data_IF_105124077916
#
_entry.id   IF_105124077916
#
_cell.length_a   1.000
_cell.length_b   1.000
_cell.length_c   1.000
_cell.angle_alpha   90.00
_cell.angle_beta   90.00
_cell.angle_gamma   90.00
#
_symmetry.space_group_name_H-M   'P 1'
#
loop_
_entity.id
_entity.type
_entity.pdbx_description
1 polymer ?
#
# COMPACT_ATOMS: atom_id res chain seq x y z
N UNK A 1 -6.88 -2.74 -5.69
CA UNK A 1 -5.55 -2.13 -5.68
C UNK A 1 -5.93 -0.96 -4.73
N UNK A 2 -5.19 -0.96 -3.51
CA UNK A 2 -5.16 0.63 -2.89
C UNK A 2 -3.79 0.39 -1.89
N UNK A 3 -3.28 1.54 -1.63
CA UNK A 3 -2.62 1.37 -0.58
C UNK A 3 -2.88 2.44 0.75
N UNK A 4 -3.06 2.01 1.65
CA UNK A 4 -3.95 2.57 2.66
C UNK A 4 -3.31 3.44 3.41
N UNK A 5 -1.66 3.64 3.42
CA UNK A 5 -0.60 4.67 4.28
C UNK A 5 -0.78 4.55 5.82
N UNK A 6 -1.33 4.65 5.69
CA UNK A 6 -1.80 4.17 7.60
C UNK A 6 -0.47 3.36 8.14
N UNK A 7 -0.17 3.60 9.36
CA UNK A 7 1.56 2.84 9.71
C UNK A 7 0.78 1.56 10.26
N UNK A 8 1.42 0.10 9.49
CA UNK A 8 1.26 -1.05 9.60
C UNK A 8 1.20 -1.50 10.92
N UNK A 9 1.62 -0.96 11.85
CA UNK A 9 0.97 -1.09 13.36
C UNK A 9 -0.33 -0.81 13.48
N UNK A 10 -0.74 -0.13 13.12
CA UNK A 10 -2.21 0.78 13.46
C UNK A 10 -3.03 -0.13 12.78
N UNK A 11 -2.93 -1.09 11.80
CA UNK A 11 -3.81 -1.96 11.40
C UNK A 11 -4.21 -3.30 11.62
N UNK A 12 -5.07 -3.66 11.45
CA UNK A 12 -5.47 -5.86 11.77
C UNK A 12 -4.70 -6.18 10.82
N UNK A 13 -4.19 -7.42 11.30
CA UNK A 13 -3.83 -8.67 10.37
C UNK A 13 -4.08 -8.26 9.38
N UNK A 14 -5.85 -8.86 8.20
CA UNK A 14 -5.90 -8.81 7.81
C UNK A 14 -5.79 -7.59 6.41
N UNK A 15 -6.35 -5.93 7.21
CA UNK A 15 -5.70 -5.05 6.07
C UNK A 15 -4.28 -4.99 6.65
N UNK A 16 -3.41 -5.00 7.00
CA UNK A 16 -1.66 -5.53 6.88
C UNK A 16 -1.31 -6.57 5.86
N UNK A 17 -1.80 -7.57 5.72
CA UNK A 17 -2.09 -8.46 4.37
C UNK A 17 -2.51 -7.82 3.25
N UNK A 18 -3.84 -7.62 3.18
CA UNK A 18 -4.63 -7.34 2.35
C UNK A 18 -3.83 -6.13 1.60
N UNK A 19 -3.08 -4.95 2.00
CA UNK A 19 -2.45 -4.17 1.41
C UNK A 19 -1.18 -4.53 0.74
N UNK A 20 -0.26 -5.76 1.82
CA UNK A 20 0.81 -6.45 1.04
C UNK A 20 0.92 -7.28 -0.15
N UNK A 21 -1.17 -7.80 -0.04
CA UNK A 21 -1.01 -8.53 -1.72
C UNK A 21 -1.32 -7.32 -2.29
N UNK A 22 -2.07 -6.23 -2.33
CA UNK A 22 -2.25 -5.32 -3.66
C UNK A 22 -1.31 -4.90 -3.37
N UNK A 23 0.02 -4.43 -3.21
CA UNK A 23 1.21 -4.04 -3.48
C UNK A 23 2.02 -4.97 -4.81
N UNK A 24 1.56 -6.35 -4.37
CA UNK A 24 2.90 -7.41 -5.36
C UNK A 24 1.77 -7.27 -6.73
N UNK A 25 0.14 -6.98 -6.49
CA UNK A 25 -0.61 -6.76 -7.43
C UNK A 25 -0.30 -5.61 -8.63
N UNK A 26 0.04 -4.38 -7.54
CA UNK A 26 0.12 -3.35 -8.56
C UNK A 26 1.66 -3.37 -9.29
N UNK A 27 2.71 -3.89 -8.51
CA UNK A 27 4.19 -4.22 -9.30
C UNK A 27 4.20 -4.98 -10.73
N UNK A 28 2.81 -5.83 -10.62
CA UNK A 28 2.85 -6.80 -11.33
C UNK A 28 1.92 -6.05 -12.33
N UNK A 29 1.08 -5.25 -12.36
CA UNK A 29 0.47 -4.36 -13.24
C UNK A 29 1.39 -3.56 -13.87
N UNK A 30 2.32 -2.83 -12.85
CA UNK A 30 3.21 -1.76 -13.60
C UNK A 30 4.11 -2.49 -14.89
N UNK A 31 5.07 -3.63 -14.25
CA UNK A 31 5.76 -4.65 -14.89
C UNK A 31 5.36 -4.72 -16.19
N UNK A 32 3.68 -4.93 -16.52
CA UNK A 32 2.71 -4.87 -17.83
C UNK A 32 2.74 -4.12 -18.87
N UNK A 33 3.19 -3.27 -18.18
CA UNK A 33 2.62 -1.18 -19.09
C UNK A 33 1.19 -1.48 -18.78
N UNK A 34 0.25 -1.86 -18.12
CA UNK A 34 -0.86 -1.55 -17.83
C UNK A 34 -1.45 -0.21 -17.06
N UNK A 35 -2.22 0.79 -17.45
CA UNK A 35 -2.67 1.72 -17.27
C UNK A 35 -3.43 1.47 -15.23
N UNK A 36 -3.03 2.54 -14.55
CA UNK A 36 -3.36 2.17 -12.97
C UNK A 36 -4.26 3.92 -13.57
N UNK A 37 -4.03 4.43 -13.94
CA UNK A 37 -5.22 6.01 -13.74
C UNK A 37 -6.38 5.92 -13.05
N UNK A 38 -6.82 4.84 -13.17
CA UNK A 38 -8.64 5.05 -12.41
C UNK A 38 -8.50 4.96 -11.01
N UNK A 39 -7.50 3.85 -10.59
CA UNK A 39 -7.13 3.67 -9.37
C UNK A 39 -6.18 5.76 -8.72
N UNK A 40 -5.78 5.89 -9.22
CA UNK A 40 -4.86 7.57 -8.92
C UNK A 40 -5.80 8.51 -9.27
N UNK A 41 -6.89 8.47 -9.96
CA UNK A 41 -8.04 9.08 -10.17
C UNK A 41 -9.00 9.06 -8.70
N UNK A 42 -8.81 7.68 -7.97
CA UNK A 42 -9.64 7.59 -6.84
C UNK A 42 -9.03 8.24 -5.63
N UNK A 43 -7.57 8.40 -5.54
CA UNK A 43 -6.89 8.72 -4.84
C UNK A 43 -6.61 7.33 -3.90
N UNK A 44 -6.23 6.02 -4.46
CA UNK A 44 -6.10 5.25 -4.08
C UNK A 44 -4.41 4.48 -3.84
N UNK A 45 -3.71 5.01 -5.20
CA UNK A 45 -2.49 5.23 -4.90
C UNK A 45 -1.39 5.72 -4.36
N UNK A 46 -0.24 5.17 -4.41
CA UNK A 46 0.95 6.58 -4.44
C UNK A 46 2.51 5.91 -4.75
N UNK A 47 2.73 5.52 -6.13
CA UNK A 47 3.24 4.55 -6.93
C UNK A 47 5.02 4.80 -6.55
N UNK A 48 5.17 5.94 -5.90
CA UNK A 48 6.69 6.38 -6.10
C UNK A 48 7.43 5.94 -4.34
N UNK A 49 6.01 5.37 -3.46
CA UNK A 49 6.28 5.15 -2.24
C UNK A 49 5.76 3.55 -2.33
N UNK A 50 5.25 2.98 -3.27
CA UNK A 50 5.44 1.33 -3.20
C UNK A 50 6.59 0.33 -2.71
N UNK A 51 7.86 0.79 -2.97
CA UNK A 51 8.90 -0.08 -2.27
C UNK A 51 8.68 -0.24 -0.74
N UNK A 52 8.79 1.49 -0.44
CA UNK A 52 9.48 1.63 0.82
C UNK A 52 8.11 1.34 1.36
N UNK A 53 7.07 1.61 1.15
CA UNK A 53 5.77 0.96 1.39
C UNK A 53 5.38 -0.77 1.90
N UNK A 54 6.10 -1.16 0.39
CA UNK A 54 5.94 -3.04 1.05
C UNK A 54 6.72 -3.18 2.04
N UNK A 55 8.37 -2.47 2.04
CA UNK A 55 9.05 -3.08 2.96
C UNK A 55 8.61 -2.85 4.47
N UNK A 56 7.55 -1.51 4.78
CA UNK A 56 7.53 -1.06 6.16
C UNK A 56 6.01 -2.14 6.43
N UNK A 57 5.54 -2.51 5.57
CA UNK A 57 4.57 -3.44 5.89
C UNK A 57 5.06 -5.21 6.11
N UNK A 58 6.03 -5.43 5.48
CA UNK A 58 6.69 -6.76 5.40
C UNK A 58 7.57 -6.34 6.68
N UNK A 59 8.22 -5.60 7.36
CA UNK A 59 8.26 -5.13 8.51
C UNK A 59 7.75 -5.97 9.80
N UNK A 60 6.38 -4.67 9.64
CA UNK A 60 5.15 -5.14 10.73
C UNK A 60 4.76 -6.89 10.67
N UNK A 61 4.77 -7.50 9.61
CA UNK A 61 4.13 -8.41 8.93
C UNK A 61 5.56 -9.56 9.97
N UNK A 62 6.91 -9.29 9.96
CA UNK A 62 7.73 -10.02 10.48
C UNK A 62 7.38 -9.88 12.12
N UNK A 63 7.38 -8.98 12.62
CA UNK A 63 7.07 -8.57 13.97
C UNK A 63 5.57 -9.44 14.36
N UNK A 64 4.69 -9.74 13.87
CA UNK A 64 3.58 -10.69 14.09
C UNK A 64 3.94 -11.71 13.46
N UNK A 65 4.90 -12.61 13.41
CA UNK A 65 5.04 -14.20 13.43
C UNK A 65 4.85 -14.26 11.88
N UNK A 66 4.43 -13.39 11.23
CA UNK A 66 4.42 -13.99 9.41
C UNK A 66 5.35 -14.19 8.69
N UNK A 67 5.60 -15.68 7.95
CA UNK A 67 6.99 -15.29 7.22
C UNK A 67 6.57 -14.97 5.83
N UNK A 68 7.46 -13.69 5.95
CA UNK A 68 7.68 -13.07 4.57
C UNK A 68 8.64 -13.70 3.77
N UNK A 69 8.22 -14.27 2.34
CA UNK A 69 9.54 -15.06 1.51
C UNK A 69 9.24 -13.77 0.22
N UNK A 70 8.26 -12.61 -0.48
CA UNK A 70 8.24 -12.59 -1.27
C UNK A 70 8.56 -10.43 -1.14
N UNK A 71 9.50 -10.73 -1.78
CA UNK A 71 10.81 -9.28 -1.84
C UNK A 71 9.90 -8.81 -3.20
N UNK A 72 9.71 -7.29 -3.32
CA UNK A 72 9.88 -6.91 -4.74
C UNK A 72 11.10 -7.25 -5.68
N UNK A 73 10.84 -7.48 -6.71
CA UNK A 73 11.87 -7.47 -7.71
C UNK A 73 12.42 -6.17 -8.28
N UNK A 74 13.91 -6.77 -8.17
CA UNK A 74 14.49 -5.03 -8.34
C UNK A 74 14.39 -4.17 -9.60
N UNK A 75 13.69 -4.91 -10.51
CA UNK A 75 13.30 -4.00 -11.51
C UNK A 75 11.82 -2.80 -11.28
N UNK A 76 11.40 -3.23 -10.13
CA UNK A 76 10.41 -2.59 -9.34
C UNK A 76 10.36 -1.08 -9.39
N UNK A 77 11.85 -0.51 -8.88
CA UNK A 77 12.55 1.08 -9.03
C UNK A 77 12.28 1.60 -10.09
N UNK A 78 12.84 0.89 -11.33
CA UNK A 78 12.87 1.49 -12.38
C UNK A 78 11.73 1.30 -12.99
N UNK A 79 10.77 0.72 -12.70
CA UNK A 79 9.49 0.90 -13.61
C UNK A 79 8.47 2.21 -13.12
N UNK A 80 8.97 2.36 -11.89
CA UNK A 80 8.30 3.66 -10.71
C UNK A 80 9.20 4.91 -11.60
N UNK A 81 10.54 4.42 -11.56
CA UNK A 81 11.09 5.83 -12.19
C UNK A 81 10.92 6.30 -13.98
N UNK A 82 10.08 5.37 -14.32
CA UNK A 82 9.63 5.61 -15.51
C UNK A 82 7.83 5.93 -16.33
N UNK A 83 7.61 5.88 -15.14
CA UNK A 83 6.01 6.98 -14.54
C UNK A 83 6.30 7.97 -14.91
N UNK A 84 4.73 8.21 -15.79
CA UNK A 84 4.37 9.70 -15.69
C UNK A 84 4.21 10.73 -14.67
N UNK A 85 4.33 11.91 -15.03
CA UNK A 85 4.42 12.59 -13.83
C UNK A 85 3.54 12.81 -12.65
N UNK A 86 1.83 12.43 -13.54
CA UNK A 86 0.37 12.72 -12.66
C UNK A 86 0.55 11.24 -12.33
N UNK A 87 1.44 10.27 -12.03
CA UNK A 87 1.59 8.56 -11.48
C UNK A 87 2.31 9.15 -10.48
N UNK A 88 3.75 9.73 -10.73
CA UNK A 88 4.47 9.89 -9.50
C UNK A 88 3.96 11.05 -8.72
N UNK A 89 3.69 12.30 -9.02
CA UNK A 89 2.70 12.73 -7.93
C UNK A 89 1.42 12.54 -7.53
N UNK A 90 0.76 11.31 -7.75
CA UNK A 90 -0.19 10.48 -6.92
C UNK A 90 -0.04 10.11 -5.66
N UNK A 91 -0.90 10.91 -5.27
CA UNK A 91 -0.37 10.73 -3.43
C UNK A 91 -2.07 9.92 -2.62
N UNK A 92 -2.03 9.46 -2.28
CA UNK A 92 -3.34 8.99 -1.24
C UNK A 92 -3.41 9.85 0.10
N UNK A 93 -4.54 10.49 0.05
CA UNK A 93 -5.25 11.52 1.73
C UNK A 93 -5.23 10.44 2.47
N UNK A 94 -4.18 10.41 3.30
CA UNK A 94 -4.04 9.73 4.79
C UNK A 94 -5.38 10.71 5.65
N UNK A 95 -5.63 11.14 5.37
CA UNK A 95 -7.04 11.58 6.56
C UNK A 95 -8.09 11.05 5.96
N UNK A 96 -8.66 10.83 4.64
CA UNK A 96 -9.59 10.06 4.33
C UNK A 96 -9.45 8.66 3.87
N UNK A 97 -8.02 8.22 3.42
CA UNK A 97 -8.03 6.57 3.74
C UNK A 97 -8.27 6.19 5.12
N UNK A 98 -7.95 6.59 6.17
CA UNK A 98 -8.33 6.82 7.70
C UNK A 98 -9.31 6.24 8.19
N UNK A 99 -10.00 7.58 7.91
CA UNK A 99 -11.52 7.45 7.98
C UNK A 99 -12.26 6.26 7.05
N UNK A 100 -11.91 6.27 5.94
CA UNK A 100 -12.35 4.65 5.53
C UNK A 100 -12.23 3.69 5.99
N UNK A 101 -10.87 3.43 6.27
CA UNK A 101 -10.44 1.91 7.20
C UNK A 101 -11.59 1.88 8.78
N UNK A 102 -11.41 2.75 9.28
CA UNK A 102 -12.12 2.83 10.05
C UNK A 102 -13.81 3.03 10.53
N UNK A 103 -14.36 3.45 9.18
CA UNK A 103 -15.67 2.82 8.78
C UNK A 103 -15.81 1.54 8.47
N UNK A 104 -14.83 0.84 7.57
CA UNK A 104 -15.02 -0.65 7.04
C UNK A 104 -14.87 -1.44 7.92
N UNK A 105 -13.73 -1.62 8.83
CA UNK A 105 -12.96 -2.55 10.04
C UNK A 105 -12.72 -2.10 11.45
N UNK A 106 -13.78 -2.17 12.47
CA UNK A 106 -14.09 -2.16 13.98
C UNK A 106 -12.67 -2.43 14.87
N UNK A 107 -12.35 -3.24 14.17
CA UNK A 107 -10.75 -3.66 14.65
C UNK A 107 -9.32 -2.48 14.28
N UNK A 108 -9.71 -2.31 12.93
CA UNK A 108 -8.80 -0.84 13.40
C UNK A 108 -8.85 0.55 13.82
N UNK A 109 -10.17 0.45 13.77
CA UNK A 109 -11.01 1.61 14.37
C UNK A 109 -10.49 1.76 16.13
N UNK A 110 -10.37 0.26 16.35
CA UNK A 110 -10.23 0.42 17.83
C UNK A 110 -8.29 0.78 17.77
N UNK A 111 -7.61 0.06 17.41
CA UNK A 111 -6.52 0.00 16.94
C UNK A 111 -5.72 1.21 16.51
N UNK A 112 -6.47 1.97 15.78
CA UNK A 112 -6.25 3.60 15.67
C UNK A 112 -6.35 4.90 16.63
N UNK A 113 -7.51 4.51 17.69
CA UNK A 113 -7.71 4.96 18.66
C UNK A 113 -7.01 4.91 19.93
N UNK A 114 -6.61 4.23 19.56
CA UNK A 114 -5.51 3.65 21.07
C UNK A 114 -3.98 4.01 20.81
N UNK A 115 -3.53 5.03 20.41
CA UNK A 115 -2.21 5.54 20.10
C UNK A 115 -2.39 7.33 20.10
#
# INVERSE_FOLDING_TARGET
MRMWMVRPEMMCQKHLLGEHVEIHMLAGTLKRGKSIAAFIDKGLLEPSSLAERHDKLAEEMLKRGFRHLSPLGPETGEIIANLGEKEKNARVDLGKSSAELCARCPECRKRLAET
#
